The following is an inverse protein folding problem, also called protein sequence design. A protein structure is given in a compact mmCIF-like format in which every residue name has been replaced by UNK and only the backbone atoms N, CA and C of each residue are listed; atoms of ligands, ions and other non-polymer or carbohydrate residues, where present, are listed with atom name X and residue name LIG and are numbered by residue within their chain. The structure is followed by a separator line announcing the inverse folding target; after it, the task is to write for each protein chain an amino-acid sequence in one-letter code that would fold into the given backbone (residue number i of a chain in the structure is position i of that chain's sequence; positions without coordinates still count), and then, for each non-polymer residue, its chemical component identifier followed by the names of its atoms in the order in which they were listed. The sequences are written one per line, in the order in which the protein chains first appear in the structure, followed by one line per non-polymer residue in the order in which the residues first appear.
data_IF_123011419313
#
_entry.id   IF_123011419313
#
_cell.length_a   1.000
_cell.length_b   1.000
_cell.length_c   1.000
_cell.angle_alpha   90.00
_cell.angle_beta   90.00
_cell.angle_gamma   90.00
#
_symmetry.space_group_name_H-M   'P 1'
#
loop_
_entity.id
_entity.type
_entity.pdbx_description
1 polymer ?
#
# COMPACT_ATOMS: atom_id res chain seq x y z
N UNK A 1 -42.93 -2.51 22.50
CA UNK A 1 -41.91 -1.56 21.78
C UNK A 1 -40.69 -1.97 21.88
N UNK A 2 -39.91 -3.02 21.02
CA UNK A 2 -38.91 -3.58 21.37
C UNK A 2 -38.13 -3.84 20.01
N UNK A 3 -37.33 -2.88 20.04
CA UNK A 3 -35.76 -3.22 19.50
C UNK A 3 -34.84 -1.96 19.03
N UNK A 4 -34.05 -1.80 19.74
CA UNK A 4 -33.07 -1.33 19.01
C UNK A 4 -32.13 -2.56 18.36
N UNK A 5 -32.09 -1.56 17.25
CA UNK A 5 -31.01 -2.75 16.04
C UNK A 5 -29.62 -2.99 16.99
N UNK A 6 -29.19 -3.56 17.39
CA UNK A 6 -28.16 -4.13 17.66
C UNK A 6 -26.60 -4.20 16.94
N UNK A 7 -26.03 -3.30 16.38
CA UNK A 7 -25.01 -3.20 15.16
C UNK A 7 -24.24 -4.54 15.46
N UNK A 8 -25.09 -5.32 14.13
CA UNK A 8 -24.23 -6.93 13.55
C UNK A 8 -22.51 -6.47 13.31
N UNK A 9 -21.90 -7.10 14.62
CA UNK A 9 -20.65 -7.00 13.98
C UNK A 9 -20.28 -7.96 13.22
N UNK A 10 -19.76 -7.43 11.80
CA UNK A 10 -19.70 -7.92 10.68
C UNK A 10 -18.11 -8.38 10.57
N UNK A 11 -17.41 -9.66 11.73
CA UNK A 11 -16.70 -10.46 11.47
C UNK A 11 -15.95 -10.55 9.68
N UNK A 12 -15.09 -10.54 9.86
CA UNK A 12 -14.25 -11.57 8.32
C UNK A 12 -14.84 -12.68 8.35
N UNK A 13 -15.04 -13.26 7.43
CA UNK A 13 -15.29 -14.77 6.76
C UNK A 13 -14.18 -15.20 7.52
N UNK A 14 -14.12 -16.99 7.51
CA UNK A 14 -12.98 -17.63 8.12
C UNK A 14 -12.01 -17.87 7.16
N UNK A 15 -12.84 -17.66 5.72
CA UNK A 15 -11.98 -17.52 4.65
C UNK A 15 -11.05 -16.19 3.96
N UNK A 16 -11.90 -15.27 4.79
CA UNK A 16 -10.94 -13.73 4.66
C UNK A 16 -9.48 -13.91 5.46
N UNK A 17 -9.66 -14.46 6.53
CA UNK A 17 -9.28 -14.78 8.16
C UNK A 17 -8.34 -15.63 7.29
N UNK A 18 -8.01 -16.46 6.84
CA UNK A 18 -7.35 -17.55 6.02
C UNK A 18 -6.83 -16.85 5.05
N UNK A 19 -7.11 -16.26 4.30
CA UNK A 19 -6.41 -15.90 2.95
C UNK A 19 -5.66 -14.98 3.21
N UNK A 20 -5.64 -13.71 4.41
CA UNK A 20 -5.18 -12.41 4.93
C UNK A 20 -4.76 -12.31 6.03
N UNK A 21 -3.99 -13.83 6.98
CA UNK A 21 -3.58 -14.60 7.88
C UNK A 21 -2.79 -12.97 8.68
N UNK A 22 -2.27 -12.12 8.16
CA UNK A 22 -1.74 -11.24 9.55
C UNK A 22 -2.85 -9.88 9.17
N UNK A 23 -4.21 -9.59 8.28
CA UNK A 23 -4.86 -8.38 8.58
C UNK A 23 -6.09 -8.68 9.39
N UNK A 24 -6.41 -10.15 8.86
CA UNK A 24 -7.66 -10.87 10.19
C UNK A 24 -7.12 -11.03 11.29
N UNK A 25 -5.70 -10.94 12.06
CA UNK A 25 -5.47 -10.86 13.35
C UNK A 25 -5.23 -9.72 13.85
N UNK A 26 -5.17 -8.37 13.26
CA UNK A 26 -4.66 -7.11 13.61
C UNK A 26 -6.03 -6.39 13.61
N UNK A 27 -7.39 -6.74 12.65
CA UNK A 27 -8.87 -6.80 13.16
C UNK A 27 -8.74 -7.60 14.47
N UNK A 28 -9.19 -9.17 14.59
CA UNK A 28 -9.36 -9.42 15.61
C UNK A 28 -8.63 -8.70 17.28
N UNK A 29 -7.39 -8.25 17.15
CA UNK A 29 -6.83 -7.99 18.81
C UNK A 29 -7.18 -6.61 18.45
N UNK A 30 -7.89 -5.96 17.95
CA UNK A 30 -8.18 -4.35 17.85
C UNK A 30 -9.37 -4.17 19.06
N UNK A 31 -9.98 -5.26 19.39
CA UNK A 31 -11.21 -4.82 20.27
C UNK A 31 -11.35 -4.57 21.59
N UNK A 32 -10.46 -4.43 22.29
CA UNK A 32 -10.25 -4.14 23.64
C UNK A 32 -9.78 -2.70 24.17
N UNK A 33 -10.55 -2.05 24.99
CA UNK A 33 -10.20 -1.26 25.95
C UNK A 33 -11.18 0.27 25.83
N UNK A 34 -12.15 0.13 25.81
CA UNK A 34 -13.10 1.50 26.47
C UNK A 34 -12.75 1.71 27.67
N UNK A 35 -12.11 3.03 27.60
CA UNK A 35 -11.77 3.46 29.22
C UNK A 35 -10.65 4.74 29.17
N UNK A 36 -11.82 5.89 29.47
CA UNK A 36 -11.20 6.92 30.26
C UNK A 36 -11.03 8.37 29.05
N UNK A 37 -11.62 9.59 29.08
CA UNK A 37 -12.38 9.96 28.41
C UNK A 37 -10.72 11.96 28.75
N UNK A 38 -10.58 11.25 29.36
CA UNK A 38 -9.23 12.36 30.09
C UNK A 38 -7.89 12.52 29.01
N UNK A 39 -7.27 10.79 28.97
CA UNK A 39 -5.82 10.74 28.33
C UNK A 39 -5.94 10.78 26.56
N UNK A 40 -7.20 11.04 26.03
CA UNK A 40 -7.55 10.91 24.44
C UNK A 40 -7.16 12.45 24.06
N UNK A 41 -7.43 13.16 24.77
CA UNK A 41 -7.49 14.83 24.12
C UNK A 41 -5.61 14.54 23.64
N UNK A 42 -4.72 14.97 25.07
CA UNK A 42 -3.50 14.49 24.92
C UNK A 42 -2.82 13.67 23.87
N UNK A 43 -3.18 12.42 23.48
CA UNK A 43 -2.51 11.46 22.49
C UNK A 43 -2.67 12.23 21.31
N UNK A 44 -3.77 12.24 20.94
CA UNK A 44 -4.82 13.16 19.72
C UNK A 44 -3.56 14.14 19.41
N UNK A 45 -3.39 15.18 20.33
CA UNK A 45 -3.07 16.42 20.00
C UNK A 45 -1.22 15.79 19.59
N UNK A 46 -0.76 14.40 20.33
CA UNK A 46 0.96 14.60 20.09
C UNK A 46 0.52 13.60 18.45
N UNK A 47 -0.33 13.15 18.19
CA UNK A 47 -0.02 12.13 17.20
C UNK A 47 -0.25 13.41 16.04
N UNK A 48 -1.60 14.53 15.82
CA UNK A 48 -1.36 15.19 14.85
C UNK A 48 0.14 15.79 14.66
N UNK A 49 0.38 16.25 15.87
CA UNK A 49 1.83 17.38 15.24
C UNK A 49 2.80 15.97 14.78
N UNK A 50 2.09 14.87 14.69
CA UNK A 50 3.30 13.98 13.74
C UNK A 50 2.80 13.79 12.33
N UNK A 51 1.28 14.65 12.11
CA UNK A 51 1.22 14.68 10.13
C UNK A 51 1.88 15.61 9.79
N UNK A 52 2.62 16.53 10.21
CA UNK A 52 3.43 17.58 9.77
C UNK A 52 4.73 16.72 9.56
N UNK A 53 4.97 15.89 9.37
CA UNK A 53 6.14 15.61 9.02
C UNK A 53 6.12 13.93 7.62
N UNK A 54 6.15 14.26 6.54
CA UNK A 54 5.87 13.63 5.39
C UNK A 54 6.70 11.93 5.79
N UNK A 55 5.50 11.34 5.23
CA UNK A 55 6.32 9.67 5.24
C UNK A 55 6.19 9.11 6.55
N UNK A 56 5.59 9.42 7.64
CA UNK A 56 5.07 8.54 8.81
C UNK A 56 3.94 8.29 8.50
N UNK A 57 3.51 7.24 9.73
CA UNK A 57 2.08 6.28 9.73
C UNK A 57 1.43 7.37 10.13
N UNK A 58 1.12 8.19 10.86
CA UNK A 58 0.26 9.45 11.00
C UNK A 58 0.14 10.33 9.76
N UNK A 59 0.67 10.67 9.10
CA UNK A 59 0.58 11.00 7.83
C UNK A 59 -0.02 10.34 6.78
N UNK A 60 0.35 9.26 6.42
CA UNK A 60 -0.58 8.19 6.10
C UNK A 60 -2.40 8.04 6.34
N UNK A 61 -2.33 8.00 7.72
CA UNK A 61 -3.72 8.13 8.22
C UNK A 61 -4.31 8.99 7.82
N UNK A 62 -3.55 10.48 7.75
CA UNK A 62 -4.51 11.40 7.52
C UNK A 62 -4.82 11.49 6.03
N UNK A 63 -4.04 11.25 4.83
CA UNK A 63 -3.72 10.96 3.52
C UNK A 63 -5.17 9.87 3.46
N UNK A 64 -5.12 8.99 3.58
CA UNK A 64 -6.46 8.24 3.90
C UNK A 64 -7.60 8.87 4.49
N UNK A 65 -8.08 9.72 5.20
CA UNK A 65 -9.11 10.58 5.83
C UNK A 65 -9.63 11.45 4.72
N UNK A 66 -8.57 12.25 4.16
CA UNK A 66 -8.58 13.25 3.20
C UNK A 66 -8.94 12.20 1.70
N UNK A 67 -8.63 11.52 1.55
CA UNK A 67 -9.37 11.27 0.54
C UNK A 67 -10.63 10.06 0.65
N UNK A 68 -11.41 10.03 1.91
CA UNK A 68 -12.85 9.70 2.36
C UNK A 68 -13.57 10.73 2.44
N UNK A 69 -12.94 11.82 2.70
CA UNK A 69 -13.28 12.62 2.82
C UNK A 69 -13.87 13.89 1.67
N UNK A 70 -12.96 13.49 0.71
CA UNK A 70 -13.02 13.95 -0.83
C UNK A 70 -14.42 14.98 -1.15
N UNK A 71 -15.23 15.13 -0.18
CA UNK A 71 -16.23 16.13 -0.38
C UNK A 71 -15.97 17.95 -0.67
N UNK A 72 -16.47 18.18 -1.91
CA UNK A 72 -15.97 19.26 -3.05
C UNK A 72 -17.70 19.49 -3.09
N UNK A 73 -17.81 21.18 -3.30
CA UNK A 73 -18.95 21.51 -4.10
C UNK A 73 -20.04 21.16 -5.28
N UNK A 74 -18.76 20.19 -5.91
CA UNK A 74 -19.65 19.59 -7.57
C UNK A 74 -19.85 18.45 -7.13
N UNK A 75 -18.92 17.22 -6.14
CA UNK A 75 -18.33 15.83 -5.92
C UNK A 75 -18.43 15.26 -4.52
N UNK A 76 -19.17 14.39 -4.02
CA UNK A 76 -19.28 13.67 -3.13
C UNK A 76 -18.84 12.44 -3.26
N UNK A 77 -18.23 11.89 -2.33
CA UNK A 77 -17.66 10.32 -2.03
C UNK A 77 -16.37 10.09 -1.82
N UNK A 78 -15.68 9.41 -1.92
CA UNK A 78 -14.48 8.60 -1.66
C UNK A 78 -13.81 9.01 -3.17
N UNK A 79 -12.08 9.54 -2.48
CA UNK A 79 -11.17 9.65 -4.14
C UNK A 79 -10.81 8.01 -3.79
N UNK A 80 -11.35 6.98 -4.79
CA UNK A 80 -10.88 5.58 -4.37
C UNK A 80 -9.44 5.16 -5.21
N UNK A 81 -8.92 6.09 -5.95
CA UNK A 81 -7.39 6.58 -6.47
C UNK A 81 -6.61 6.73 -5.94
N UNK A 82 -6.42 8.21 -4.84
CA UNK A 82 -6.14 8.52 -3.65
C UNK A 82 -6.21 7.31 -2.69
N UNK A 83 -6.74 7.01 -2.18
CA UNK A 83 -7.04 5.93 -1.62
C UNK A 83 -5.91 4.63 -1.96
N UNK A 84 -6.21 4.09 -3.32
CA UNK A 84 -4.98 2.92 -3.78
C UNK A 84 -3.64 3.40 -3.57
N UNK A 85 -3.38 5.00 -4.20
CA UNK A 85 -1.99 5.92 -3.80
C UNK A 85 -1.05 5.12 -2.56
N UNK A 86 -2.28 5.78 -1.86
CA UNK A 86 -1.75 6.00 -0.18
C UNK A 86 -1.35 4.24 0.18
N UNK A 87 -2.64 3.61 0.03
CA UNK A 87 -2.11 2.20 0.46
C UNK A 87 -0.60 1.44 0.02
N UNK A 88 -0.55 1.60 -1.55
CA UNK A 88 0.56 1.57 -2.50
C UNK A 88 1.66 2.19 -2.22
N UNK A 89 2.10 3.11 -1.40
CA UNK A 89 3.08 4.13 -0.61
C UNK A 89 3.68 3.28 0.34
N UNK A 90 2.39 2.42 1.45
CA UNK A 90 2.76 1.83 2.75
C UNK A 90 3.82 0.75 2.53
N UNK A 91 4.98 0.55 3.35
CA UNK A 91 5.90 0.24 2.46
C UNK A 91 6.14 -1.77 3.06
N UNK A 92 5.39 -1.76 4.34
CA UNK A 92 5.08 -3.30 4.76
C UNK A 92 4.02 -3.78 5.57
N UNK A 93 3.50 -4.74 6.07
CA UNK A 93 2.48 -4.76 6.74
C UNK A 93 2.69 -4.33 8.01
N UNK A 94 3.64 -4.46 8.79
CA UNK A 94 4.19 -4.30 9.82
C UNK A 94 3.63 -2.67 9.92
N UNK A 95 4.15 -1.49 9.10
CA UNK A 95 4.00 -0.49 8.90
C UNK A 95 2.61 0.03 8.62
N UNK A 96 1.57 -0.71 8.01
CA UNK A 96 0.32 -0.67 7.59
C UNK A 96 -0.38 -1.20 9.27
N UNK A 97 0.28 -1.59 10.33
CA UNK A 97 -0.50 -1.90 10.97
C UNK A 97 -0.43 -0.56 12.26
N UNK A 98 0.94 -0.09 11.97
CA UNK A 98 1.17 1.08 12.57
C UNK A 98 0.34 2.45 12.06
N UNK A 99 -0.23 2.10 10.34
CA UNK A 99 -0.72 3.52 9.56
C UNK A 99 -2.29 3.15 10.34
N UNK A 100 -2.95 1.95 10.81
CA UNK A 100 -3.94 1.46 11.23
C UNK A 100 -4.53 1.96 12.97
N UNK A 101 -3.22 1.81 13.61
CA UNK A 101 -2.80 2.52 15.25
C UNK A 101 -3.30 4.02 15.12
N UNK A 102 -2.26 4.25 14.07
CA UNK A 102 -2.80 6.31 13.78
C UNK A 102 -3.98 6.62 13.55
N UNK A 103 -4.37 6.40 12.90
CA UNK A 103 -5.56 6.68 12.21
C UNK A 103 -6.95 6.27 13.33
N UNK A 104 -6.77 5.22 14.30
CA UNK A 104 -7.23 5.35 15.57
C UNK A 104 -7.45 5.98 16.21
N UNK A 105 -5.85 6.58 16.45
CA UNK A 105 -6.18 7.62 17.52
C UNK A 105 -6.29 9.19 16.94
N UNK A 106 -6.07 9.17 15.74
CA UNK A 106 -6.68 10.56 14.90
C UNK A 106 -8.30 11.15 14.95
N UNK A 107 -8.66 9.90 14.65
CA UNK A 107 -10.48 9.83 14.43
C UNK A 107 -10.75 9.53 15.44
N UNK A 108 -10.25 8.30 16.23
CA UNK A 108 -11.35 7.68 16.92
C UNK A 108 -11.86 6.41 16.22
N UNK A 109 -11.89 6.00 14.68
CA UNK A 109 -12.45 5.40 14.22
C UNK A 109 -11.40 4.02 13.78
N UNK A 110 -12.03 3.13 13.34
CA UNK A 110 -11.24 1.93 12.29
C UNK A 110 -11.26 2.12 11.48
N UNK A 111 -9.70 2.05 10.67
CA UNK A 111 -9.71 2.52 9.28
C UNK A 111 -9.87 1.24 8.22
N UNK A 112 -9.97 -0.32 8.75
CA UNK A 112 -10.49 -1.06 7.97
C UNK A 112 -12.19 -1.51 8.04
N UNK A 113 -12.88 -0.39 8.86
CA UNK A 113 -14.12 -0.01 8.63
C UNK A 113 -14.47 0.47 7.89
N UNK A 114 -13.86 1.87 8.15
CA UNK A 114 -13.71 2.52 7.01
C UNK A 114 -13.42 1.97 5.42
N UNK A 115 -12.15 1.79 5.35
CA UNK A 115 -12.01 1.40 4.05
C UNK A 115 -12.94 0.14 3.53
N UNK A 116 -14.10 -0.40 4.15
CA UNK A 116 -15.04 -1.35 3.88
C UNK A 116 -16.03 -0.84 3.93
N UNK A 117 -16.81 0.73 4.51
CA UNK A 117 -17.94 0.88 4.12
C UNK A 117 -18.01 1.89 3.12
N UNK A 118 -16.43 2.56 2.44
CA UNK A 118 -16.06 3.88 1.53
C UNK A 118 -16.01 3.31 0.33
N UNK A 119 -15.46 1.79 0.03
CA UNK A 119 -15.32 1.53 -0.87
C UNK A 119 -16.18 0.40 -1.33
N UNK A 120 -16.67 -0.11 -2.65
CA UNK A 120 -16.86 -1.23 -3.04
C UNK A 120 -15.93 -2.39 -2.96
N UNK A 121 -16.60 -3.69 -2.61
CA UNK A 121 -16.14 -4.85 -2.38
C UNK A 121 -15.20 -5.64 -3.55
N UNK A 122 -15.15 -5.13 -4.76
CA UNK A 122 -13.79 -5.13 -5.81
C UNK A 122 -12.62 -4.78 -5.24
N UNK A 123 -12.60 -3.19 -4.79
CA UNK A 123 -11.78 -2.21 -4.82
C UNK A 123 -11.16 -2.61 -3.41
N UNK A 124 -11.69 -2.84 -2.17
CA UNK A 124 -11.80 -3.14 -0.75
C UNK A 124 -10.77 -4.75 -0.51
N UNK A 125 -10.97 -5.33 -1.81
CA UNK A 125 -9.82 -6.86 -2.04
C UNK A 125 -8.84 -6.65 -2.62
N UNK A 126 -9.16 -5.76 -3.56
CA UNK A 126 -7.83 -5.45 -4.29
C UNK A 126 -6.63 -4.93 -3.05
N UNK A 127 -6.97 -3.36 -2.81
CA UNK A 127 -6.23 -2.89 -1.65
C UNK A 127 -5.89 -3.96 -0.16
N UNK A 128 -6.60 -5.18 -0.17
CA UNK A 128 -6.22 -6.04 0.87
C UNK A 128 -4.85 -7.12 0.22
N UNK A 129 -5.04 -7.44 -1.24
CA UNK A 129 -4.23 -7.76 -2.05
C UNK A 129 -3.14 -6.88 -2.05
N UNK A 130 -3.31 -5.84 -2.19
CA UNK A 130 -1.82 -4.76 -2.58
C UNK A 130 -1.26 -5.28 -0.76
N UNK A 131 -1.74 -5.03 0.13
CA UNK A 131 -1.19 -4.68 1.48
C UNK A 131 -0.83 -6.75 1.46
N UNK A 132 -1.42 -7.29 1.00
CA UNK A 132 -1.01 -8.94 1.40
C UNK A 132 0.30 -9.07 0.81
N UNK A 133 0.30 -8.47 -0.24
CA UNK A 133 1.87 -8.70 -1.82
C UNK A 133 2.52 -7.99 -1.12
N UNK A 134 2.79 -7.18 0.20
CA UNK A 134 4.05 -6.39 1.13
C UNK A 134 4.44 -7.45 1.92
N UNK A 135 5.93 -7.00 1.85
CA UNK A 135 6.92 -7.38 3.19
C UNK A 135 6.15 -7.63 4.26
N UNK A 136 6.56 -8.35 5.40
CA UNK A 136 6.24 -8.21 7.19
C UNK A 136 6.34 -7.20 7.30
N UNK A 137 7.96 -6.85 7.47
CA UNK A 137 8.26 -5.55 8.46
C UNK A 137 9.70 -4.94 7.56
N UNK A 138 10.18 -3.71 7.53
CA UNK A 138 11.36 -3.65 7.59
C UNK A 138 11.97 -2.82 8.85
N UNK A 139 12.86 -3.66 8.46
CA UNK A 139 14.34 -3.58 9.98
C UNK A 139 15.45 -3.42 9.19
N UNK A 140 16.24 -1.97 10.08
CA UNK A 140 17.74 -1.56 9.67
C UNK A 140 18.73 -2.51 9.52
N UNK A 141 19.45 -2.67 8.60
CA UNK A 141 20.54 -3.79 8.25
C UNK A 141 19.57 -5.46 7.34
N UNK A 142 18.43 -5.01 7.08
CA UNK A 142 18.07 -6.25 6.86
C UNK A 142 17.80 -6.19 5.09
N UNK A 143 18.80 -7.36 4.48
CA UNK A 143 18.64 -7.88 2.96
C UNK A 143 17.03 -8.43 3.32
N UNK A 144 15.89 -7.92 2.79
CA UNK A 144 14.88 -9.01 2.68
C UNK A 144 15.09 -10.40 1.86
N UNK A 145 14.88 -11.65 2.67
CA UNK A 145 14.75 -12.97 2.35
C UNK A 145 13.54 -12.27 0.98
N UNK A 146 14.20 -12.25 0.23
CA UNK A 146 13.24 -11.98 -1.76
C UNK A 146 13.42 -13.24 -1.75
N UNK A 147 12.28 -13.93 -2.19
CA UNK A 147 11.92 -15.24 -2.94
C UNK A 147 11.82 -14.93 -4.31
N UNK A 148 12.35 -15.95 -4.92
CA UNK A 148 12.23 -16.13 -6.13
C UNK A 148 10.60 -15.67 -6.84
N UNK A 149 9.47 -15.98 -5.85
CA UNK A 149 8.37 -15.75 -6.26
C UNK A 149 8.52 -14.06 -6.52
N UNK A 150 8.53 -13.69 -5.21
CA UNK A 150 8.64 -11.70 -5.65
C UNK A 150 9.61 -11.24 -6.47
N UNK A 151 10.80 -11.62 -6.69
CA UNK A 151 11.35 -11.48 -7.93
C UNK A 151 10.12 -11.75 -9.44
N UNK A 152 9.47 -12.89 -9.65
CA UNK A 152 9.10 -13.12 -10.42
C UNK A 152 7.78 -11.84 -10.07
N UNK A 153 7.23 -11.68 -8.92
CA UNK A 153 6.20 -10.27 -9.13
C UNK A 153 6.66 -9.32 -9.73
N UNK A 154 7.48 -8.78 -9.04
CA UNK A 154 8.15 -7.60 -9.79
C UNK A 154 8.09 -7.41 -10.88
N UNK A 155 8.91 -8.66 -11.80
CA UNK A 155 8.71 -8.60 -13.22
C UNK A 155 7.43 -8.30 -13.50
N UNK A 156 6.70 -8.99 -13.46
CA UNK A 156 4.90 -9.34 -13.74
C UNK A 156 4.55 -7.77 -13.49
N UNK A 157 4.77 -7.00 -12.51
CA UNK A 157 4.31 -5.48 -12.25
C UNK A 157 5.17 -4.64 -13.34
N UNK A 158 6.22 -4.97 -13.55
CA UNK A 158 6.68 -4.17 -14.66
C UNK A 158 6.34 -4.24 -15.70
N UNK A 159 6.40 -5.18 -16.21
CA UNK A 159 5.45 -5.93 -17.81
C UNK A 159 4.19 -5.21 -18.07
N UNK A 160 3.36 -5.58 -16.71
CA UNK A 160 1.93 -4.73 -16.63
C UNK A 160 1.77 -3.33 -16.79
N UNK A 161 3.16 -2.75 -16.44
CA UNK A 161 3.33 -0.98 -16.74
C UNK A 161 3.96 -0.39 -18.03
N UNK A 162 4.60 -1.36 -18.33
CA UNK A 162 5.38 -1.00 -19.94
C UNK A 162 3.83 -1.48 -20.73
N UNK A 163 2.57 -2.31 -20.42
CA UNK A 163 1.94 -3.10 -21.50
C UNK A 163 0.63 -1.99 -21.43
N UNK A 164 0.38 -0.73 -20.37
CA UNK A 164 -0.46 -0.25 -20.47
C UNK A 164 -1.57 0.43 -21.40
N UNK A 165 -2.78 0.15 -21.88
CA UNK A 165 -3.41 0.92 -22.99
C UNK A 165 -4.08 1.64 -22.80
N UNK A 166 -4.40 2.66 -22.99
CA UNK A 166 -5.33 3.80 -22.56
C UNK A 166 -6.27 3.73 -24.11
N UNK A 167 -7.44 3.22 -23.87
CA UNK A 167 -8.72 3.46 -24.88
C UNK A 167 -8.62 2.68 -26.07
N UNK A 168 -7.02 3.25 -26.86
CA UNK A 168 -6.82 2.26 -28.26
C UNK A 168 -5.03 2.40 -28.07
N UNK A 169 -4.37 3.72 -27.32
CA UNK A 169 -3.23 4.05 -27.49
C UNK A 169 -2.29 3.22 -26.58
N UNK A 170 -0.87 2.45 -26.65
CA UNK A 170 -0.39 2.51 -26.01
C UNK A 170 0.73 3.47 -25.21
N UNK A 171 0.95 2.92 -23.73
CA UNK A 171 1.33 3.40 -23.17
C UNK A 171 2.49 3.21 -22.08
N UNK A 172 3.22 3.91 -21.31
CA UNK A 172 3.93 3.55 -20.07
C UNK A 172 3.45 4.22 -18.71
N UNK A 173 3.17 3.31 -17.64
CA UNK A 173 3.14 3.81 -16.17
C UNK A 173 4.24 3.96 -15.49
N UNK A 174 5.07 4.99 -15.65
CA UNK A 174 6.20 5.81 -15.23
C UNK A 174 5.72 5.64 -13.62
N UNK A 175 4.78 5.80 -13.50
CA UNK A 175 4.57 5.55 -11.44
C UNK A 175 4.69 4.56 -10.98
N UNK A 176 4.10 3.78 -11.94
CA UNK A 176 4.22 1.87 -11.11
C UNK A 176 5.85 1.37 -11.56
N UNK A 177 6.36 1.95 -12.59
CA UNK A 177 7.87 1.07 -12.63
C UNK A 177 8.26 1.99 -11.66
N UNK A 178 8.42 3.33 -11.09
CA UNK A 178 9.03 4.13 -10.45
C UNK A 178 8.49 3.35 -8.68
N UNK A 179 8.05 2.81 -8.62
CA UNK A 179 7.21 2.47 -7.51
C UNK A 179 7.62 0.73 -7.14
N UNK A 180 7.54 0.03 -8.57
CA UNK A 180 8.32 -1.50 -8.66
C UNK A 180 10.02 -0.94 -7.81
N UNK A 181 10.77 0.08 -8.46
CA UNK A 181 12.09 0.15 -7.92
C UNK A 181 12.44 0.90 -6.91
N UNK A 182 11.52 1.66 -6.06
CA UNK A 182 11.41 2.00 -4.69
C UNK A 182 11.64 0.43 -4.09
N UNK A 183 10.48 -0.36 -4.18
CA UNK A 183 10.65 -1.67 -3.75
C UNK A 183 11.82 -2.29 -3.96
N UNK A 184 12.48 -2.68 -4.79
CA UNK A 184 13.42 -3.37 -4.92
C UNK A 184 14.69 -3.47 -3.68
N UNK A 185 14.94 -3.65 -2.96
CA UNK A 185 15.69 -3.39 -1.82
C UNK A 185 17.05 -3.61 -2.18
N UNK A 186 17.99 -3.80 -3.65
CA UNK A 186 19.06 -3.81 -3.81
C UNK A 186 19.60 -4.49 -4.92
N UNK A 187 20.69 -3.54 -5.41
CA UNK A 187 21.26 -3.76 -6.96
C UNK A 187 20.76 -5.37 -7.12
N UNK A 188 21.92 -6.07 -6.12
CA UNK A 188 21.63 -7.40 -6.56
C UNK A 188 20.33 -7.80 -6.80
N UNK A 189 19.14 -7.53 -6.01
CA UNK A 189 17.75 -7.67 -6.02
C UNK A 189 17.20 -7.53 -7.52
N UNK A 190 17.52 -6.12 -8.24
CA UNK A 190 17.21 -5.62 -9.31
C UNK A 190 17.63 -6.53 -10.01
N UNK A 191 19.04 -7.21 -10.39
CA UNK A 191 19.29 -8.43 -11.60
C UNK A 191 18.27 -9.47 -10.91
N UNK A 192 18.32 -9.69 -9.83
CA UNK A 192 17.39 -11.55 -9.99
C UNK A 192 16.26 -10.82 -10.12
N UNK A 193 15.26 -9.87 -10.38
CA UNK A 193 14.37 -9.34 -11.16
C UNK A 193 14.40 -9.41 -12.69
N UNK A 194 15.41 -8.62 -13.09
CA UNK A 194 15.93 -8.60 -14.35
C UNK A 194 16.24 -10.40 -15.29
N UNK A 195 16.78 -11.14 -14.00
CA UNK A 195 16.52 -12.71 -14.75
C UNK A 195 15.25 -13.07 -14.49
N UNK A 196 14.37 -13.30 -13.51
CA UNK A 196 13.21 -13.30 -13.78
C UNK A 196 12.34 -13.06 -15.16
N UNK A 197 12.39 -11.64 -15.18
CA UNK A 197 12.03 -11.15 -16.05
C UNK A 197 12.28 -11.97 -17.34
N UNK A 198 13.24 -11.85 -18.05
CA UNK A 198 14.04 -12.58 -18.98
C UNK A 198 13.90 -13.95 -18.95
N UNK A 199 13.42 -15.13 -18.23
CA UNK A 199 12.97 -16.23 -18.07
C UNK A 199 11.16 -16.01 -18.38
N UNK A 200 10.86 -15.07 -17.66
CA UNK A 200 9.44 -15.24 -17.68
C UNK A 200 8.79 -14.46 -19.36
N UNK A 201 9.53 -13.75 -19.89
CA UNK A 201 9.31 -12.96 -20.95
C UNK A 201 10.37 -13.01 -22.08
N UNK A 202 11.49 -14.11 -22.12
CA UNK A 202 11.97 -13.62 -23.35
C UNK A 202 12.65 -12.78 -23.87
N UNK A 203 12.40 -11.78 -23.01
CA UNK A 203 13.64 -10.74 -23.18
C UNK A 203 13.72 -10.05 -22.23
N UNK A 204 14.78 -8.72 -22.48
CA UNK A 204 15.59 -8.56 -21.31
C UNK A 204 15.10 -7.08 -20.61
N UNK A 205 14.83 -7.40 -19.48
CA UNK A 205 13.66 -6.06 -18.74
C UNK A 205 14.66 -4.82 -19.28
N UNK A 206 16.10 -4.36 -19.35
CA UNK A 206 16.80 -2.72 -19.53
C UNK A 206 16.19 -2.74 -21.48
N UNK A 207 15.89 -4.06 -22.28
CA UNK A 207 16.09 -3.68 -23.51
C UNK A 207 14.01 -2.96 -23.66
N UNK A 208 13.23 -4.00 -22.75
CA UNK A 208 11.89 -3.23 -22.83
C UNK A 208 11.85 -1.65 -21.95
N UNK A 209 12.81 -1.36 -20.84
CA UNK A 209 12.76 0.13 -20.27
C UNK A 209 12.98 1.03 -21.26
N UNK A 210 14.25 0.84 -22.12
CA UNK A 210 14.40 1.58 -23.60
C UNK A 210 14.00 1.99 -24.19
N UNK A 211 12.78 0.53 -24.46
CA UNK A 211 11.68 1.19 -25.45
C UNK A 211 10.51 1.64 -25.40
N UNK A 212 10.82 1.68 -24.00
CA UNK A 212 8.72 2.37 -22.97
C UNK A 212 9.37 3.92 -22.31
N UNK A 213 10.90 3.75 -22.10
CA UNK A 213 10.79 5.45 -21.17
C UNK A 213 11.80 6.11 -22.06
N UNK A 214 11.06 7.50 -22.20
CA UNK A 214 12.69 8.51 -22.63
C UNK A 214 13.76 8.48 -22.56
N UNK A 215 14.73 8.88 -22.84
CA UNK A 215 16.31 8.95 -22.60
C UNK A 215 16.54 9.13 -21.06
N UNK A 216 15.89 10.74 -20.74
CA UNK A 216 16.17 11.35 -19.60
C UNK A 216 15.52 10.55 -18.41
N UNK A 217 14.33 9.76 -18.60
CA UNK A 217 13.61 9.06 -17.55
C UNK A 217 14.27 7.49 -17.16
N UNK A 218 14.92 7.29 -17.86
CA UNK A 218 15.80 5.99 -17.64
C UNK A 218 17.20 6.42 -17.08
N UNK A 219 17.44 7.55 -17.45
CA UNK A 219 18.95 8.39 -16.03
C UNK A 219 17.85 7.87 -14.43
N UNK A 220 16.90 9.40 -14.56
CA UNK A 220 16.48 9.11 -13.11
C UNK A 220 15.66 7.99 -12.67
N UNK A 221 14.95 6.69 -13.29
CA UNK A 221 14.59 5.68 -13.14
C UNK A 221 15.66 4.92 -12.40
N UNK A 222 17.05 4.64 -13.24
CA UNK A 222 18.24 4.01 -13.55
C UNK A 222 18.70 4.93 -11.66
N UNK A 223 19.21 5.82 -11.46
CA UNK A 223 19.16 6.18 -10.14
C UNK A 223 18.48 5.65 -8.96
N UNK A 224 17.48 5.54 -8.78
CA UNK A 224 16.57 4.89 -7.86
C UNK A 224 17.63 3.44 -7.42
N UNK A 225 17.73 2.91 -8.28
CA UNK A 225 18.44 1.70 -8.32
C UNK A 225 20.23 1.71 -7.57
N UNK A 226 20.58 2.89 -8.93
CA UNK A 226 21.90 3.06 -8.44
C UNK A 226 22.48 3.06 -6.71
N UNK A 227 21.63 3.77 -6.35
CA UNK A 227 21.89 4.70 -4.95
C UNK A 227 21.16 3.84 -4.03
N UNK A 228 20.79 2.32 -4.20
CA UNK A 228 20.79 1.26 -3.54
C UNK A 228 22.09 0.40 -3.16
N UNK A 229 21.77 -0.16 -1.58
CA UNK A 229 23.26 -0.92 -1.43
C UNK A 229 23.45 -2.08 -2.82
N UNK A 230 24.71 -2.53 -2.60
CA UNK A 230 25.41 -3.61 -3.73
C UNK A 230 25.05 -4.71 -3.71
N UNK A 231 24.38 -5.07 -1.97
CA UNK A 231 24.20 -6.51 -1.30
C UNK A 231 23.54 -7.13 -1.27
#
# INVERSE_FOLDING_TARGET
MKNSSAYEHDDFTLKEKLTYGIVGLVVLSGTFLLGRTVVRGARSTTEQKKTYEDGNAASFAQQLKMAFENDNYFEWGTDEEAVREVIRKVPSKDYFKQVINSYQKLYARSLMADLKDELATSEYNELLAIIAGKPDKITGNYTPIVTSQQYLAWAKRLKAAFDITYWFVPGTDEPAIKAVFMEIPTQADFQKVASAYLREYGNELMNDLKSELEFWEIGSMMDIINNKPKV
#
